data_IF_031869972018
#
_entry.id   IF_031869972018
#
_cell.length_a   1.000
_cell.length_b   1.000
_cell.length_c   1.000
_cell.angle_alpha   90.00
_cell.angle_beta   90.00
_cell.angle_gamma   90.00
#
_symmetry.space_group_name_H-M   'P 1'
#
loop_
_entity.id
_entity.type
_entity.pdbx_description
1 polymer ?
#
# COMPACT_ATOMS: atom_id res chain seq x y z
N UNK A 1 3.76 14.33 24.61
CA UNK A 1 2.12 14.61 24.81
C UNK A 1 1.70 12.73 24.75
N UNK A 2 0.51 12.50 25.48
CA UNK A 2 0.32 11.06 25.40
C UNK A 2 -1.35 11.75 24.65
N UNK A 3 -1.58 11.49 23.74
CA UNK A 3 -3.08 10.99 22.68
C UNK A 3 -3.78 10.11 21.83
N UNK A 4 -5.02 10.11 22.11
CA UNK A 4 -5.93 9.28 21.49
C UNK A 4 -5.89 9.58 19.92
N UNK A 5 -5.32 10.71 19.22
CA UNK A 5 -5.36 11.16 17.78
C UNK A 5 -5.39 10.35 16.83
N UNK A 6 -3.51 9.84 16.73
CA UNK A 6 -2.70 8.58 15.50
C UNK A 6 -1.70 8.10 16.10
N UNK A 7 -1.82 7.19 16.30
CA UNK A 7 -0.41 6.09 16.40
C UNK A 7 0.51 6.40 15.59
N UNK A 8 0.13 7.34 14.43
CA UNK A 8 1.98 7.92 13.80
C UNK A 8 2.63 8.95 14.95
N UNK A 9 2.01 9.06 15.80
CA UNK A 9 2.51 10.09 17.06
C UNK A 9 3.00 9.21 18.17
N UNK A 10 3.25 7.56 18.19
CA UNK A 10 4.36 7.05 18.79
C UNK A 10 5.76 6.95 18.30
N UNK A 11 6.41 6.79 19.51
CA UNK A 11 7.96 6.68 19.04
C UNK A 11 8.47 5.27 18.69
N UNK A 12 9.89 4.96 18.36
CA UNK A 12 10.02 3.90 18.01
C UNK A 12 10.31 2.52 18.87
N UNK A 13 9.95 1.43 18.85
CA UNK A 13 10.14 0.38 19.71
C UNK A 13 11.58 0.38 20.07
N UNK A 14 11.60 0.04 21.75
CA UNK A 14 13.19 -0.11 22.25
C UNK A 14 14.05 -1.29 21.14
N UNK A 15 13.17 -2.35 20.43
CA UNK A 15 14.02 -3.57 20.22
C UNK A 15 14.59 -2.43 18.66
N UNK A 16 13.73 -2.23 18.15
CA UNK A 16 13.94 -1.40 16.95
C UNK A 16 15.30 -0.11 16.82
N UNK A 17 15.45 0.07 17.80
CA UNK A 17 16.63 1.20 18.12
C UNK A 17 17.45 0.45 18.89
N UNK A 18 17.45 -0.65 18.98
CA UNK A 18 18.82 -1.51 19.66
C UNK A 18 18.94 -2.15 17.89
N UNK A 19 18.19 -2.81 17.44
CA UNK A 19 18.71 -3.11 15.84
C UNK A 19 19.33 -1.95 15.48
N UNK A 20 18.78 -0.75 15.02
CA UNK A 20 19.95 0.27 14.46
C UNK A 20 20.61 0.48 14.78
N UNK A 21 21.45 0.82 16.38
CA UNK A 21 22.52 1.08 16.78
C UNK A 21 23.14 -0.22 16.70
N UNK A 22 22.95 -1.55 16.68
CA UNK A 22 23.85 -3.14 16.45
C UNK A 22 24.66 -2.68 14.71
N UNK A 23 23.47 -2.59 13.92
CA UNK A 23 23.72 -2.23 12.53
C UNK A 23 24.76 -0.78 12.35
N UNK A 24 24.57 -0.07 12.92
CA UNK A 24 25.92 0.76 12.94
C UNK A 24 27.43 0.78 13.27
N UNK A 25 27.59 -0.23 13.63
CA UNK A 25 28.81 -0.84 14.30
C UNK A 25 29.61 -0.68 12.70
N UNK A 26 29.39 -1.11 11.94
CA UNK A 26 30.41 -1.21 10.50
C UNK A 26 29.93 -0.84 9.21
N UNK A 27 30.32 -0.75 8.47
CA UNK A 27 30.20 -0.92 6.72
C UNK A 27 29.12 -1.83 5.99
N UNK A 28 27.93 -1.28 5.45
CA UNK A 28 27.61 -2.16 4.34
C UNK A 28 27.29 -2.10 2.84
N UNK A 29 26.96 -2.88 2.23
CA UNK A 29 26.19 -2.42 0.28
C UNK A 29 24.89 -1.51 1.05
N UNK A 30 24.74 -1.03 0.23
CA UNK A 30 23.80 -0.09 -0.24
C UNK A 30 22.63 -0.79 -1.10
N UNK A 31 21.31 -0.11 -1.24
CA UNK A 31 20.47 -0.46 -1.99
C UNK A 31 20.01 -2.06 -1.76
N UNK A 32 19.45 -2.68 -0.72
CA UNK A 32 19.07 -3.72 -0.49
C UNK A 32 20.20 -5.07 -0.38
N UNK A 33 21.58 -4.46 -0.67
CA UNK A 33 22.78 -5.87 -0.73
C UNK A 33 23.14 -5.86 0.27
N UNK A 34 22.36 -5.81 1.44
CA UNK A 34 23.06 -6.03 3.17
C UNK A 34 22.61 -7.61 3.77
N UNK A 35 23.24 -7.50 4.71
CA UNK A 35 22.72 -8.74 5.80
C UNK A 35 21.07 -8.51 6.41
N UNK A 36 20.55 -7.59 6.22
CA UNK A 36 19.83 -7.28 7.22
C UNK A 36 18.59 -7.06 6.63
N UNK A 37 18.73 -6.71 5.05
CA UNK A 37 17.88 -6.57 4.30
C UNK A 37 17.05 -8.50 3.63
N UNK A 38 18.42 -9.03 4.03
CA UNK A 38 18.64 -10.87 3.11
C UNK A 38 17.89 -11.55 4.64
N UNK A 39 17.96 -10.83 5.93
CA UNK A 39 17.04 -11.82 6.88
C UNK A 39 15.48 -11.19 6.85
N UNK A 40 15.51 -10.16 7.20
CA UNK A 40 14.01 -9.32 6.43
C UNK A 40 13.42 -9.88 5.79
N UNK A 41 13.99 -10.35 4.41
CA UNK A 41 13.31 -10.95 3.50
C UNK A 41 12.94 -12.43 3.67
N UNK A 42 14.04 -13.24 4.54
CA UNK A 42 13.77 -14.11 4.56
C UNK A 42 12.63 -14.72 5.92
N UNK A 43 12.94 -13.87 6.71
CA UNK A 43 11.54 -13.68 7.67
C UNK A 43 10.24 -13.33 7.18
N UNK A 44 9.93 -12.49 6.20
CA UNK A 44 8.20 -12.20 5.60
C UNK A 44 8.59 -13.34 4.69
N UNK A 45 9.08 -13.77 3.61
CA UNK A 45 8.96 -15.29 3.33
C UNK A 45 8.56 -16.26 3.96
N UNK A 46 9.47 -16.97 5.47
CA UNK A 46 8.43 -17.76 6.46
C UNK A 46 7.54 -17.70 6.43
N UNK A 47 7.00 -15.92 6.89
CA UNK A 47 5.19 -15.73 7.53
C UNK A 47 4.75 -15.65 6.67
N UNK A 48 4.72 -15.34 5.10
CA UNK A 48 3.50 -15.46 4.04
C UNK A 48 3.78 -16.43 3.13
N UNK A 49 4.77 -16.68 2.57
CA UNK A 49 5.29 -17.47 1.34
C UNK A 49 6.16 -17.43 0.78
N UNK A 50 7.19 -18.43 0.26
CA UNK A 50 8.25 -18.75 -0.51
C UNK A 50 8.56 -17.96 -1.71
N UNK A 51 7.14 -17.74 -2.62
CA UNK A 51 6.98 -17.23 -3.60
C UNK A 51 6.96 -15.35 -3.56
N UNK A 52 6.53 -15.05 -2.18
CA UNK A 52 6.67 -13.53 -1.87
C UNK A 52 7.95 -12.58 -2.76
N UNK A 53 8.10 -11.32 -2.86
CA UNK A 53 9.36 -10.73 -2.77
C UNK A 53 8.81 -9.41 -2.22
N UNK A 54 9.74 -9.27 -1.41
CA UNK A 54 9.18 -7.53 -0.37
C UNK A 54 10.14 -6.71 -1.15
N UNK A 55 9.33 -5.60 -1.27
CA UNK A 55 9.85 -4.33 -1.46
C UNK A 55 9.94 -3.78 -0.33
N UNK A 56 11.27 -2.90 0.04
CA UNK A 56 10.88 -2.52 1.28
C UNK A 56 11.36 -0.65 1.09
N UNK A 57 10.22 0.24 1.83
CA UNK A 57 10.34 1.37 1.08
C UNK A 57 9.97 2.76 2.42
N UNK A 58 9.42 3.44 2.16
CA UNK A 58 9.81 4.86 3.30
C UNK A 58 8.51 4.64 4.30
N UNK A 59 7.82 5.02 3.51
CA UNK A 59 6.07 5.30 4.00
C UNK A 59 5.12 4.23 3.20
N UNK A 60 3.78 4.27 4.00
CA UNK A 60 2.49 3.94 3.46
C UNK A 60 2.20 4.16 2.28
N UNK A 61 2.41 5.82 1.91
CA UNK A 61 2.14 6.08 0.64
C UNK A 61 2.51 5.90 -0.77
N UNK A 62 3.99 5.50 -0.25
CA UNK A 62 5.02 5.30 -1.40
C UNK A 62 4.66 3.94 -1.79
N UNK A 63 4.53 3.08 -0.60
CA UNK A 63 4.35 1.40 -1.06
C UNK A 63 2.91 1.40 -1.63
N UNK A 64 1.32 2.38 -1.58
CA UNK A 64 0.46 1.95 -2.28
C UNK A 64 0.59 2.67 -3.58
N UNK A 65 1.25 3.91 -3.85
CA UNK A 65 1.55 3.93 -5.43
C UNK A 65 3.07 3.26 -6.10
N UNK A 66 3.75 2.54 -5.10
CA UNK A 66 4.60 1.31 -6.21
C UNK A 66 3.74 0.52 -7.08
N UNK A 67 2.56 -0.10 -5.56
CA UNK A 67 2.06 -1.08 -5.85
C UNK A 67 0.99 -1.15 -7.11
N UNK A 68 0.44 0.34 -6.88
CA UNK A 68 -0.37 0.66 -8.11
C UNK A 68 -0.31 0.91 -9.01
N UNK A 69 1.83 1.44 -9.55
CA UNK A 69 1.77 1.39 -10.78
C UNK A 69 2.27 -0.03 -10.88
N UNK A 70 2.44 -1.03 -10.50
CA UNK A 70 3.14 -2.17 -11.09
C UNK A 70 1.65 -3.19 -11.02
N UNK A 71 0.47 -2.35 -10.54
CA UNK A 71 -0.86 -3.30 -11.08
C UNK A 71 -1.81 -2.83 -11.84
N UNK A 72 -1.49 -1.58 -12.46
CA UNK A 72 -2.76 -0.98 -13.40
C UNK A 72 -1.71 0.06 -14.20
N UNK A 73 -2.42 0.08 -15.32
CA UNK A 73 -2.21 1.04 -16.94
C UNK A 73 -2.99 2.57 -16.64
N UNK A 74 -2.09 3.24 -17.03
CA UNK A 74 -2.80 4.63 -17.00
C UNK A 74 -4.26 4.59 -17.74
N UNK A 75 -4.46 3.43 -18.88
CA UNK A 75 -6.00 3.98 -18.93
C UNK A 75 -6.99 3.22 -17.82
N UNK A 76 -7.06 2.21 -16.78
CA UNK A 76 -7.14 1.70 -15.65
C UNK A 76 -8.04 2.59 -15.02
N UNK A 77 -9.05 2.22 -14.26
CA UNK A 77 -9.91 2.61 -13.39
C UNK A 77 -9.48 1.94 -11.57
N UNK A 78 -8.63 2.20 -10.73
CA UNK A 78 -8.76 1.83 -9.36
C UNK A 78 -9.93 2.15 -8.79
N UNK A 79 -10.85 1.40 -8.50
CA UNK A 79 -11.80 0.92 -7.78
C UNK A 79 -11.49 0.98 -5.72
N UNK A 80 -12.09 2.00 -5.42
CA UNK A 80 -11.46 1.62 -3.59
C UNK A 80 -13.32 2.28 -2.97
N UNK A 81 -13.12 2.21 -1.56
CA UNK A 81 -14.06 2.58 -1.17
C UNK A 81 -13.84 4.36 -1.07
N UNK A 82 -14.91 5.07 -0.77
CA UNK A 82 -14.93 6.37 -0.41
C UNK A 82 -13.82 7.04 0.62
N UNK A 83 -13.54 6.74 1.32
CA UNK A 83 -12.79 6.69 2.59
C UNK A 83 -11.62 6.05 2.23
N UNK A 84 -10.70 5.27 1.53
CA UNK A 84 -10.34 4.80 1.45
C UNK A 84 -8.35 5.49 1.39
N UNK A 85 -7.87 5.46 2.20
CA UNK A 85 -6.22 6.28 2.48
C UNK A 85 -5.97 7.03 1.27
N UNK A 86 -5.79 5.92 0.11
CA UNK A 86 -5.32 6.45 -1.41
C UNK A 86 -5.67 7.40 -2.19
N UNK A 87 -7.35 7.43 -1.44
CA UNK A 87 -7.82 8.72 -2.54
C UNK A 87 -7.81 9.94 -1.41
N UNK A 88 -8.34 9.79 -0.20
CA UNK A 88 -8.74 10.91 0.69
C UNK A 88 -7.17 11.45 1.40
N UNK A 89 -6.38 10.38 1.59
CA UNK A 89 -4.51 11.27 3.04
C UNK A 89 -3.53 11.30 1.95
N UNK A 90 -3.60 10.48 0.59
CA UNK A 90 -2.00 10.73 0.01
C UNK A 90 -2.14 11.99 -1.41
N UNK A 91 -2.92 12.95 -1.10
CA UNK A 91 -2.89 14.70 -2.06
C UNK A 91 -2.80 14.51 -3.30
N UNK A 92 -3.70 12.94 -3.51
CA UNK A 92 -3.88 12.92 -5.06
C UNK A 92 -2.66 12.00 -5.91
N UNK A 93 -1.57 11.20 -5.17
CA UNK A 93 -0.13 10.97 -5.13
C UNK A 93 -0.69 9.40 -5.94
N UNK A 94 -1.61 8.31 -5.52
CA UNK A 94 -1.84 7.49 -6.60
C UNK A 94 -1.93 8.17 -7.89
N UNK A 95 -3.29 8.85 -8.28
CA UNK A 95 -3.60 9.58 -9.57
C UNK A 95 -2.41 9.71 -10.22
N UNK A 96 -1.44 11.07 -9.51
CA UNK A 96 -0.92 11.77 -10.73
C UNK A 96 0.38 10.09 -10.63
N UNK A 97 0.79 9.30 -10.20
CA UNK A 97 1.84 8.37 -10.65
C UNK A 97 1.62 7.51 -11.05
N UNK A 98 -0.01 6.96 -11.48
CA UNK A 98 -0.07 5.50 -12.11
C UNK A 98 -0.92 6.37 -13.63
N UNK A 99 -1.23 7.83 -13.66
CA UNK A 99 -1.70 8.16 -14.48
C UNK A 99 -3.24 7.69 -14.47
N UNK A 100 -3.60 6.78 -13.67
CA UNK A 100 -4.88 5.57 -14.45
C UNK A 100 -5.68 6.48 -12.91
N UNK A 101 -6.97 6.64 -13.37
CA UNK A 101 -8.35 6.81 -12.43
C UNK A 101 -8.76 6.42 -11.32
N UNK A 102 -9.12 7.12 -10.22
CA UNK A 102 -9.72 6.56 -9.13
C UNK A 102 -11.29 6.47 -9.40
N UNK A 103 -11.72 5.65 -9.09
CA UNK A 103 -13.16 5.35 -8.73
C UNK A 103 -13.71 4.88 -7.44
N UNK A 104 -14.07 6.02 -6.65
CA UNK A 104 -14.41 5.67 -5.80
C UNK A 104 -16.07 5.36 -5.57
N UNK A 105 -16.36 4.48 -4.48
CA UNK A 105 -17.59 3.67 -3.99
C UNK A 105 -18.01 4.12 -2.73
N UNK A 106 -19.17 4.52 -2.80
CA UNK A 106 -20.18 4.73 -1.48
C UNK A 106 -20.01 3.45 -0.60
N UNK A 107 -19.62 3.41 0.72
CA UNK A 107 -19.60 2.35 1.70
C UNK A 107 -20.30 2.83 2.98
N UNK A 108 -20.84 2.64 3.95
CA UNK A 108 -21.27 2.39 5.03
C UNK A 108 -20.25 2.18 6.08
N UNK A 109 -19.63 1.32 5.85
CA UNK A 109 -18.41 1.40 6.79
C UNK A 109 -16.97 0.81 6.81
N UNK A 110 -16.63 1.42 5.52
CA UNK A 110 -15.24 1.43 4.62
C UNK A 110 -15.45 0.15 3.79
N UNK A 111 -16.37 -0.64 4.04
CA UNK A 111 -16.04 -2.33 2.73
C UNK A 111 -16.65 -2.01 2.30
N UNK A 112 -15.86 -3.05 1.47
CA UNK A 112 -16.29 -3.23 -0.16
C UNK A 112 -16.68 -4.40 0.00
N UNK A 113 -17.95 -4.49 -0.86
CA UNK A 113 -18.61 -5.82 -1.59
C UNK A 113 -18.47 -5.99 -2.59
N UNK A 114 -18.50 -7.49 -3.13
CA UNK A 114 -19.00 -8.04 -4.38
C UNK A 114 -19.97 -7.07 -4.92
N UNK A 115 -20.94 -7.16 -4.42
CA UNK A 115 -22.11 -6.45 -4.34
C UNK A 115 -22.31 -4.77 -4.94
N UNK A 116 -22.11 -4.34 -3.88
CA UNK A 116 -20.96 -2.80 -3.95
C UNK A 116 -19.95 -2.66 -5.30
N UNK A 117 -19.27 -4.12 -6.22
CA UNK A 117 -18.23 -3.43 -7.01
C UNK A 117 -18.83 -3.73 -8.34
N UNK A 118 -19.81 -4.59 -8.38
CA UNK A 118 -20.55 -4.94 -9.64
C UNK A 118 -21.04 -4.13 -10.90
N UNK A 119 -21.98 -3.05 -10.20
CA UNK A 119 -22.02 -1.65 -11.41
C UNK A 119 -20.98 -1.23 -11.49
N UNK A 120 -19.64 -1.43 -11.30
CA UNK A 120 -18.55 -0.75 -11.29
C UNK A 120 -17.19 -1.51 -12.69
N UNK A 121 -17.63 -3.18 -12.49
CA UNK A 121 -16.99 -3.89 -12.92
C UNK A 121 -17.47 -4.21 -14.62
N UNK A 122 -17.92 -3.19 -15.57
CA UNK A 122 -18.50 -3.30 -16.93
C UNK A 122 -17.81 -2.90 -17.87
N UNK A 123 -18.04 -2.28 -19.09
CA UNK A 123 -17.50 -1.79 -20.49
C UNK A 123 -16.15 -1.96 -20.50
N UNK A 124 -15.51 -3.26 -19.96
CA UNK A 124 -14.72 -4.16 -20.66
C UNK A 124 -14.65 -4.30 -22.16
N UNK A 125 -12.73 -3.92 -22.41
CA UNK A 125 -13.07 -3.67 -24.00
C UNK A 125 -13.65 -2.35 -24.76
N UNK A 126 -14.06 -1.56 -24.10
CA UNK A 126 -15.22 -0.38 -24.52
C UNK A 126 -14.00 0.92 -24.24
N UNK A 127 -13.14 0.74 -25.40
CA UNK A 127 -12.21 2.05 -25.80
C UNK A 127 -11.67 3.26 -25.43
N UNK A 128 -13.43 3.73 -25.38
CA UNK A 128 -13.58 5.10 -24.74
C UNK A 128 -13.97 5.29 -23.26
N UNK A 129 -13.50 4.28 -22.71
CA UNK A 129 -14.22 4.07 -21.24
C UNK A 129 -12.59 3.73 -20.42
N UNK A 130 -12.06 4.50 -19.41
CA UNK A 130 -11.45 3.53 -18.42
C UNK A 130 -11.85 1.77 -18.09
N UNK A 131 -10.54 1.55 -17.94
CA UNK A 131 -10.90 -0.34 -18.04
C UNK A 131 -10.48 -0.76 -16.37
N UNK A 132 -11.93 -1.23 -15.64
CA UNK A 132 -11.42 -1.45 -14.62
C UNK A 132 -10.25 -2.83 -14.34
N UNK A 133 -8.87 -1.96 -13.63
CA UNK A 133 -8.60 -3.35 -13.23
C UNK A 133 -7.20 -3.28 -12.12
N UNK A 134 -7.61 -2.33 -10.84
CA UNK A 134 -7.62 -2.81 -9.62
C UNK A 134 -8.57 -2.58 -9.18
N UNK A 135 -8.76 -3.01 -7.76
CA UNK A 135 -9.64 -3.44 -6.72
C UNK A 135 -8.96 -2.87 -5.43
N UNK A 136 -8.37 -1.44 -4.70
CA UNK A 136 -8.39 -0.99 -3.39
C UNK A 136 -8.73 -1.37 -2.44
N UNK A 137 -8.29 -2.47 -0.84
CA UNK A 137 -8.66 -2.37 -0.25
C UNK A 137 -7.92 -2.16 1.24
N UNK A 138 -8.59 -1.60 1.65
CA UNK A 138 -7.51 -1.33 3.56
C UNK A 138 -8.06 -2.46 4.41
N UNK A 139 -7.09 -3.49 5.00
CA UNK A 139 -7.68 -4.46 5.96
C UNK A 139 -6.86 -3.94 7.24
N UNK A 140 -7.75 -3.59 8.18
CA UNK A 140 -7.88 -3.49 9.74
C UNK A 140 -8.09 -3.76 10.31
N UNK A 141 -7.61 -4.16 11.94
CA UNK A 141 -8.06 -5.01 12.53
C UNK A 141 -8.94 -4.13 13.57
N UNK A 142 -9.26 -2.69 13.34
CA UNK A 142 -9.79 -1.92 13.85
C UNK A 142 -11.01 -1.03 13.17
N UNK A 143 -12.71 -1.12 13.58
CA UNK A 143 -13.43 -1.17 12.48
C UNK A 143 -13.94 0.58 12.40
#
# INVERSE_FOLDING_TARGET
>A
MRSLASDNNSGVHPLILKSIQEANMNHAYGYGDDSWTRDAVKKIRELFSEDCEPLFVFNGTGANIIALQLLSHSYNSILCPQTAHIYVDECGSPTKMTGAQITTIPTLDGKLTPQLLKPYLRDFGVQHRSQPGVISISQTTEL
#
